data_IF_961293665235
#
_entry.id   IF_961293665235
#
_cell.length_a   1.000
_cell.length_b   1.000
_cell.length_c   1.000
_cell.angle_alpha   90.00
_cell.angle_beta   90.00
_cell.angle_gamma   90.00
#
_symmetry.space_group_name_H-M   'P 1'
#
loop_
_entity.id
_entity.type
_entity.pdbx_description
1 polymer ?
#
# COMPACT_ATOMS: atom_id res chain seq x y z
N UNK A 1 -1.83 7.28 9.53
CA UNK A 1 -1.72 6.20 10.23
C UNK A 1 -2.31 5.20 9.53
N UNK A 2 -2.26 3.75 8.92
CA UNK A 2 -3.25 3.26 8.51
C UNK A 2 -3.45 1.64 8.91
N UNK A 3 -4.54 1.23 9.18
CA UNK A 3 -5.07 0.50 10.07
C UNK A 3 -5.53 -0.81 8.90
N UNK A 4 -5.51 -1.88 8.66
CA UNK A 4 -5.72 -2.96 7.67
C UNK A 4 -6.43 -3.77 8.61
N UNK A 5 -8.24 -3.30 8.86
CA UNK A 5 -9.20 -4.19 9.89
C UNK A 5 -9.34 -5.50 8.85
N UNK A 6 -9.08 -6.81 9.07
CA UNK A 6 -10.03 -8.19 8.83
C UNK A 6 -11.25 -7.86 8.69
N UNK A 7 -12.09 -8.54 7.38
CA UNK A 7 -13.47 -8.92 7.55
C UNK A 7 -14.24 -9.68 7.85
N UNK A 8 -14.59 -9.25 9.10
CA UNK A 8 -15.85 -10.39 9.53
C UNK A 8 -17.35 -10.28 8.99
N UNK A 9 -18.22 -11.04 8.38
CA UNK A 9 -19.25 -10.64 7.68
C UNK A 9 -19.98 -11.56 9.19
N UNK A 10 -21.41 -11.01 9.55
CA UNK A 10 -21.96 -11.33 10.01
C UNK A 10 -23.36 -10.22 10.00
N UNK A 11 -24.46 -11.40 9.21
CA UNK A 11 -25.82 -10.87 8.77
C UNK A 11 -26.42 -10.76 10.35
N UNK A 12 -27.11 -9.48 10.57
CA UNK A 12 -28.43 -9.62 11.83
C UNK A 12 -29.22 -8.97 11.04
N UNK A 13 -30.11 -9.60 10.74
CA UNK A 13 -31.57 -8.76 10.47
C UNK A 13 -31.97 -8.45 11.70
N UNK A 14 -32.08 -6.88 12.17
CA UNK A 14 -33.43 -6.99 13.12
C UNK A 14 -34.29 -6.35 12.49
N UNK A 15 -35.28 -6.79 12.75
CA UNK A 15 -37.00 -6.12 12.73
C UNK A 15 -37.29 -6.32 13.69
N UNK A 16 -37.49 -4.50 14.31
CA UNK A 16 -38.51 -4.41 15.62
C UNK A 16 -39.28 -3.20 14.93
N UNK A 17 -40.67 -3.79 15.06
CA UNK A 17 -41.92 -2.84 14.92
C UNK A 17 -42.48 -2.11 16.07
N UNK A 18 -42.69 -0.63 15.83
CA UNK A 18 -43.77 0.25 16.47
C UNK A 18 -43.45 0.31 17.80
N UNK A 19 -43.47 1.18 18.60
CA UNK A 19 -44.48 1.85 19.48
C UNK A 19 -43.89 2.85 20.68
N UNK A 20 -43.89 3.66 20.88
CA UNK A 20 -44.03 5.31 21.54
C UNK A 20 -43.86 5.08 22.64
N UNK A 21 -43.08 6.14 23.40
CA UNK A 21 -43.36 6.59 24.50
C UNK A 21 -41.90 7.20 24.90
N UNK A 22 -41.48 8.37 25.21
CA UNK A 22 -41.09 9.34 26.35
C UNK A 22 -40.68 8.88 27.38
N UNK A 23 -39.78 8.74 28.21
CA UNK A 23 -39.85 8.60 29.87
C UNK A 23 -37.54 8.91 30.15
N UNK A 24 -37.93 10.15 30.35
CA UNK A 24 -36.48 10.75 30.92
C UNK A 24 -36.46 10.17 32.65
N UNK A 25 -36.10 9.20 32.96
CA UNK A 25 -35.43 8.78 34.44
C UNK A 25 -34.82 7.52 34.62
N UNK A 26 -33.35 8.09 33.25
CA UNK A 26 -32.59 6.89 33.26
C UNK A 26 -30.87 7.26 33.16
N UNK A 27 -30.78 8.69 32.53
CA UNK A 27 -29.57 9.34 32.54
C UNK A 27 -28.76 10.03 33.29
N UNK A 28 -29.32 9.59 34.65
CA UNK A 28 -28.20 10.25 36.08
C UNK A 28 -27.49 9.16 36.37
N UNK A 29 -27.98 7.91 36.69
CA UNK A 29 -27.08 6.42 36.96
C UNK A 29 -26.07 6.39 36.12
N UNK A 30 -26.23 5.98 34.87
CA UNK A 30 -25.48 5.82 34.15
C UNK A 30 -23.97 6.61 33.63
N UNK A 31 -24.04 7.79 34.00
CA UNK A 31 -23.19 9.21 33.71
C UNK A 31 -22.24 8.94 35.58
N UNK A 32 -22.55 9.08 36.24
CA UNK A 32 -22.26 8.66 37.72
C UNK A 32 -21.08 7.16 37.80
N UNK A 33 -21.60 6.19 37.04
CA UNK A 33 -20.61 4.84 36.95
C UNK A 33 -19.54 4.77 36.12
N UNK A 34 -19.69 5.78 34.96
CA UNK A 34 -18.55 6.14 33.89
C UNK A 34 -17.60 6.93 34.79
N UNK A 35 -18.09 7.52 35.24
CA UNK A 35 -16.93 8.60 36.17
C UNK A 35 -16.02 7.71 37.23
N UNK A 36 -16.91 7.28 37.98
CA UNK A 36 -16.37 6.59 38.93
C UNK A 36 -15.08 5.68 38.40
N UNK A 37 -15.56 4.91 37.09
CA UNK A 37 -14.57 3.91 36.30
C UNK A 37 -12.96 4.88 36.29
N UNK A 38 -13.00 5.90 35.63
CA UNK A 38 -12.22 7.04 35.53
C UNK A 38 -11.39 7.62 36.53
N UNK A 39 -12.20 7.71 37.34
CA UNK A 39 -11.10 8.16 39.05
C UNK A 39 -10.75 6.83 39.99
N UNK A 40 -10.74 5.71 39.91
CA UNK A 40 -10.53 4.78 40.29
C UNK A 40 -9.12 3.86 39.86
N UNK A 41 -8.80 4.34 38.44
CA UNK A 41 -7.41 3.83 37.74
C UNK A 41 -5.94 4.96 39.21
N UNK A 42 -5.07 4.26 39.71
CA UNK A 42 -4.14 4.97 39.73
C UNK A 42 -2.92 5.45 38.76
N UNK A 43 -2.48 6.64 38.81
CA UNK A 43 -1.75 7.30 37.80
C UNK A 43 -0.11 6.61 37.70
N UNK A 44 -0.22 5.38 38.47
CA UNK A 44 1.08 5.19 38.37
C UNK A 44 1.80 3.58 37.28
N UNK A 45 0.41 3.37 36.54
CA UNK A 45 0.62 1.98 35.74
C UNK A 45 0.48 2.09 34.20
N UNK A 46 0.65 3.63 33.97
CA UNK A 46 0.83 3.79 32.80
C UNK A 46 2.90 3.24 32.33
N UNK A 47 2.75 2.34 32.46
CA UNK A 47 4.31 1.76 32.14
C UNK A 47 4.63 1.59 30.89
N UNK A 48 4.88 3.30 30.24
CA UNK A 48 5.22 2.84 28.45
C UNK A 48 6.31 2.35 28.46
N UNK A 49 6.10 0.78 27.70
CA UNK A 49 6.43 -0.19 27.09
C UNK A 49 7.22 0.69 26.02
N UNK A 50 8.95 0.67 26.02
CA UNK A 50 9.57 1.30 24.85
C UNK A 50 9.30 0.69 23.95
N UNK A 51 8.18 1.31 23.16
CA UNK A 51 8.01 0.91 21.50
C UNK A 51 8.85 0.83 20.97
N UNK A 52 9.15 -0.54 20.85
CA UNK A 52 9.99 -0.27 19.23
C UNK A 52 10.06 0.33 18.40
N UNK A 53 11.44 0.84 17.29
CA UNK A 53 10.89 1.45 16.71
C UNK A 53 9.65 0.85 15.60
N UNK A 54 8.73 1.17 15.23
CA UNK A 54 7.96 0.49 14.02
C UNK A 54 8.67 0.54 13.01
N UNK A 55 9.43 -0.38 12.45
CA UNK A 55 9.84 -0.18 10.90
C UNK A 55 9.03 0.25 9.85
N UNK A 56 9.29 0.90 9.48
CA UNK A 56 8.95 1.11 7.77
C UNK A 56 8.79 0.07 7.07
N UNK A 57 7.51 -0.02 6.35
CA UNK A 57 6.88 -0.95 5.39
C UNK A 57 8.35 -1.70 4.42
N UNK A 58 8.89 -0.44 3.82
CA UNK A 58 9.83 -1.34 3.24
C UNK A 58 10.89 -2.23 3.76
N UNK A 59 11.25 -1.76 4.90
CA UNK A 59 12.46 -2.52 6.07
C UNK A 59 11.66 -3.53 6.75
N UNK A 60 10.17 -3.66 6.66
CA UNK A 60 9.37 -5.39 7.01
C UNK A 60 9.44 -5.93 5.99
N UNK A 61 9.32 -5.45 4.57
CA UNK A 61 9.66 -6.47 3.47
C UNK A 61 11.08 -6.81 2.92
N UNK A 62 12.41 -5.95 3.49
CA UNK A 62 13.21 -6.58 3.38
C UNK A 62 13.39 -7.91 4.52
N UNK A 63 13.15 -7.39 5.31
CA UNK A 63 13.41 -8.47 6.73
C UNK A 63 12.70 -9.53 6.43
N UNK A 64 11.67 -9.80 6.44
CA UNK A 64 10.65 -10.94 5.63
C UNK A 64 11.27 -11.63 4.37
N UNK A 65 12.16 -11.10 3.58
CA UNK A 65 12.60 -11.49 2.14
C UNK A 65 13.95 -12.11 2.26
N UNK A 66 14.94 -11.78 3.46
CA UNK A 66 16.12 -11.68 3.55
C UNK A 66 16.97 -10.60 2.40
N UNK A 67 16.42 -9.37 2.53
CA UNK A 67 17.35 -8.43 1.11
C UNK A 67 17.89 -7.56 2.13
N UNK A 68 18.80 -6.65 1.52
CA UNK A 68 19.89 -6.15 2.31
C UNK A 68 20.01 -5.04 1.59
N UNK A 69 20.23 -3.72 2.56
CA UNK A 69 20.69 -2.60 1.34
C UNK A 69 21.22 -2.50 0.36
N UNK A 70 22.61 -3.33 0.33
CA UNK A 70 23.54 -3.43 -0.03
C UNK A 70 23.22 -4.15 -1.55
N UNK A 71 22.37 -5.10 -1.26
CA UNK A 71 22.09 -5.89 -2.43
C UNK A 71 21.28 -5.68 -3.08
N UNK A 72 20.42 -4.13 -2.82
CA UNK A 72 19.29 -3.48 -3.33
C UNK A 72 20.75 -2.13 -3.87
N UNK A 73 21.38 -1.82 -3.59
CA UNK A 73 22.03 -0.76 -4.08
C UNK A 73 23.20 -1.76 -5.39
N UNK A 74 23.05 -2.74 -5.46
CA UNK A 74 23.86 -3.62 -6.63
C UNK A 74 22.61 -3.64 -7.03
N UNK A 75 21.55 -3.79 -7.09
CA UNK A 75 20.44 -4.37 -7.83
C UNK A 75 20.85 -3.81 -9.38
N UNK A 76 20.72 -4.61 -10.82
CA UNK A 76 20.69 -4.15 -11.76
C UNK A 76 19.99 -3.02 -12.40
N UNK A 77 20.27 -1.92 -13.17
CA UNK A 77 19.24 -1.01 -13.45
C UNK A 77 18.19 -1.79 -14.61
N UNK A 78 18.72 -2.97 -15.62
CA UNK A 78 18.26 -2.95 -16.48
C UNK A 78 18.29 -4.95 -16.20
N UNK A 79 17.38 -5.56 -15.26
CA UNK A 79 17.56 -7.10 -14.82
C UNK A 79 16.90 -7.77 -16.00
N UNK A 80 17.99 -8.63 -16.32
CA UNK A 80 17.15 -9.91 -16.48
C UNK A 80 16.22 -10.71 -15.74
N UNK A 81 14.82 -10.60 -15.92
CA UNK A 81 13.97 -11.17 -15.22
C UNK A 81 14.04 -13.00 -14.89
N UNK A 82 14.82 -13.24 -15.71
CA UNK A 82 14.73 -14.52 -15.44
C UNK A 82 16.11 -14.88 -14.66
N UNK A 83 17.04 -14.56 -14.40
CA UNK A 83 18.14 -14.45 -13.46
C UNK A 83 18.43 -13.45 -12.43
N UNK A 84 17.22 -12.95 -11.82
CA UNK A 84 16.64 -12.44 -10.90
C UNK A 84 16.58 -13.23 -9.39
N UNK A 85 17.17 -13.37 -8.60
CA UNK A 85 16.31 -13.92 -7.36
C UNK A 85 14.97 -13.58 -7.04
N UNK A 86 14.56 -14.80 -6.61
CA UNK A 86 13.04 -15.19 -6.12
C UNK A 86 12.87 -14.25 -4.81
N UNK A 87 13.87 -13.64 -4.05
CA UNK A 87 13.69 -12.80 -2.86
C UNK A 87 13.48 -11.40 -3.13
N UNK A 88 14.04 -11.03 -4.24
CA UNK A 88 13.95 -9.70 -4.55
C UNK A 88 12.22 -9.64 -5.37
N UNK A 89 12.12 -10.44 -6.37
CA UNK A 89 10.95 -10.57 -6.83
C UNK A 89 9.56 -10.76 -5.32
N UNK A 90 9.65 -11.69 -4.53
CA UNK A 90 9.07 -11.34 -3.60
C UNK A 90 9.14 -10.38 -2.43
N UNK A 91 9.85 -9.65 -2.64
CA UNK A 91 10.33 -8.02 -2.01
C UNK A 91 9.19 -7.55 -2.88
N UNK A 92 9.32 -7.64 -4.26
CA UNK A 92 8.58 -6.33 -5.25
C UNK A 92 6.92 -6.66 -4.77
N UNK A 93 6.58 -7.87 -4.71
CA UNK A 93 5.26 -8.27 -4.24
C UNK A 93 5.00 -7.57 -2.44
N UNK A 94 5.94 -7.40 -1.92
CA UNK A 94 5.56 -7.14 -0.38
C UNK A 94 5.10 -5.89 -0.34
N UNK A 95 6.13 -5.33 -1.34
CA UNK A 95 6.13 -3.36 -1.24
C UNK A 95 4.68 -3.05 -2.38
N UNK A 96 4.63 -3.85 -3.20
CA UNK A 96 2.80 -3.77 -3.96
C UNK A 96 2.08 -3.64 -3.21
N UNK A 97 1.83 -4.83 -2.76
CA UNK A 97 0.74 -5.07 -1.61
C UNK A 97 0.45 -4.34 -0.05
N UNK A 98 1.94 -3.80 0.04
CA UNK A 98 1.97 -2.81 1.44
C UNK A 98 1.71 -1.53 1.10
N UNK A 99 1.77 -1.05 -0.47
CA UNK A 99 1.47 0.24 -0.47
C UNK A 99 -0.07 0.27 -1.31
N UNK A 100 -1.20 -0.79 -1.78
CA UNK A 100 -2.04 -0.89 -1.78
C UNK A 100 -2.36 -1.04 -3.29
N UNK A 101 -1.02 -1.50 -3.76
CA UNK A 101 -1.09 -1.35 -5.53
C UNK A 101 -2.33 -2.38 -6.23
N UNK A 102 -1.75 -3.29 -5.32
CA UNK A 102 -2.98 -4.84 -5.71
C UNK A 102 -4.17 -5.22 -5.32
N UNK A 103 -4.59 -5.37 -6.13
CA UNK A 103 -6.65 -5.56 -5.83
C UNK A 103 -6.56 -6.73 -4.68
N UNK A 104 -7.76 -7.42 -4.48
CA UNK A 104 -8.17 -8.62 -3.86
C UNK A 104 -7.86 -9.67 -4.09
N UNK A 105 -7.24 -10.14 -5.39
CA UNK A 105 -6.85 -11.05 -6.58
C UNK A 105 -5.48 -10.97 -6.47
N UNK A 106 -4.69 -10.41 -6.07
CA UNK A 106 -3.35 -10.25 -5.96
C UNK A 106 -2.88 -9.78 -7.55
N UNK A 107 -3.55 -8.66 -8.00
CA UNK A 107 -3.44 -8.22 -9.40
C UNK A 107 -3.13 -6.65 -9.62
N UNK A 108 -2.36 -6.08 -9.81
CA UNK A 108 -2.17 -4.48 -10.16
C UNK A 108 -3.68 -4.23 -9.87
N UNK A 109 -4.04 -3.13 -9.43
CA UNK A 109 -5.56 -2.12 -9.15
C UNK A 109 -4.69 -0.67 -9.88
N UNK A 110 -4.70 -1.06 -11.66
CA UNK A 110 -4.18 0.33 -12.70
C UNK A 110 -5.70 1.20 -11.95
N UNK A 111 -6.32 1.07 -12.06
CA UNK A 111 -7.70 1.69 -12.13
C UNK A 111 -7.43 3.07 -10.54
N UNK A 112 -7.33 2.28 -9.83
CA UNK A 112 -7.08 3.11 -8.16
C UNK A 112 -5.71 3.53 -8.36
N UNK A 113 -4.63 3.03 -8.87
CA UNK A 113 -3.40 4.28 -9.26
C UNK A 113 -3.63 5.03 -10.06
N UNK A 114 -4.00 5.22 -11.25
CA UNK A 114 -4.78 6.31 -12.15
C UNK A 114 -5.51 7.47 -11.43
N UNK A 115 -6.68 6.66 -10.68
CA UNK A 115 -7.53 7.99 -9.79
C UNK A 115 -6.98 8.81 -8.62
N UNK A 116 -5.67 8.07 -7.92
CA UNK A 116 -4.72 8.36 -6.84
C UNK A 116 -3.59 9.34 -8.32
N UNK A 117 -3.67 9.68 -9.29
CA UNK A 117 -2.45 10.35 -10.11
C UNK A 117 -1.11 9.50 -10.06
N UNK A 118 -0.73 8.41 -9.37
CA UNK A 118 0.19 7.91 -9.90
C UNK A 118 0.49 7.41 -11.22
N UNK A 119 -0.58 7.29 -12.13
CA UNK A 119 -0.80 7.25 -13.42
C UNK A 119 -1.68 8.13 -14.03
N UNK A 120 -0.90 8.94 -15.45
CA UNK A 120 -1.35 10.05 -16.02
C UNK A 120 -2.39 8.84 -16.79
N UNK A 121 -3.41 9.55 -17.79
CA UNK A 121 -3.44 9.05 -18.91
C UNK A 121 -3.00 8.05 -19.74
N UNK A 122 -1.53 8.25 -20.16
CA UNK A 122 -0.68 7.79 -21.00
C UNK A 122 -0.48 6.39 -20.55
N UNK A 123 0.00 6.71 -19.09
CA UNK A 123 0.70 5.57 -17.89
C UNK A 123 -0.21 4.76 -18.03
N UNK A 124 -1.54 4.63 -17.71
CA UNK A 124 -2.35 4.36 -17.55
C UNK A 124 -3.06 3.23 -18.29
N UNK A 125 -2.88 4.13 -20.10
CA UNK A 125 -2.83 2.59 -21.31
C UNK A 125 -1.83 1.70 -20.98
N UNK A 126 -0.76 2.08 -21.11
CA UNK A 126 0.32 1.33 -21.30
C UNK A 126 0.44 0.83 -20.17
N UNK A 127 0.37 0.56 -18.16
CA UNK A 127 0.46 -0.07 -17.33
C UNK A 127 -1.05 -0.96 -17.85
N UNK A 128 -2.01 -0.54 -18.47
CA UNK A 128 -2.80 -1.74 -18.92
C UNK A 128 -2.57 -2.78 -19.68
N UNK A 129 -1.75 -2.35 -21.05
CA UNK A 129 -1.62 -3.24 -21.53
C UNK A 129 -0.13 -3.95 -20.79
N UNK A 130 0.62 -3.84 -20.53
CA UNK A 130 1.59 -4.32 -19.81
C UNK A 130 1.41 -5.34 -18.88
N UNK A 131 0.15 -5.05 -17.97
CA UNK A 131 -0.86 -6.06 -16.94
C UNK A 131 -1.06 -6.51 -17.49
N UNK A 132 -2.11 -6.48 -19.17
CA UNK A 132 -2.60 -7.96 -19.58
C UNK A 132 -1.38 -8.83 -19.86
N UNK A 133 -0.23 -8.68 -20.41
CA UNK A 133 0.91 -9.36 -20.85
C UNK A 133 1.26 -10.41 -19.94
N UNK A 134 0.92 -9.66 -18.49
CA UNK A 134 1.26 -10.96 -17.28
C UNK A 134 0.35 -11.64 -16.70
N UNK A 135 -0.77 -11.15 -16.72
CA UNK A 135 -1.86 -12.01 -16.20
C UNK A 135 -2.17 -12.89 -16.11
N UNK A 136 -1.26 -13.63 -16.50
CA UNK A 136 -1.40 -14.93 -17.02
C UNK A 136 -0.44 -15.61 -16.00
N UNK A 137 0.48 -14.72 -15.24
CA UNK A 137 1.51 -15.21 -14.19
C UNK A 137 0.67 -15.92 -12.80
N UNK A 138 0.87 -16.85 -12.84
CA UNK A 138 0.21 -17.29 -11.38
C UNK A 138 1.49 -17.62 -10.16
N UNK A 139 2.32 -17.01 -10.03
CA UNK A 139 3.24 -16.72 -9.05
C UNK A 139 3.09 -15.07 -8.51
N UNK A 140 2.70 -15.38 -7.45
CA UNK A 140 2.75 -13.73 -7.40
C UNK A 140 3.98 -12.78 -6.95
N UNK A 141 5.30 -13.10 -7.01
CA UNK A 141 6.28 -12.32 -6.92
C UNK A 141 6.54 -12.59 -8.08
N UNK A 142 6.41 -13.46 -8.77
CA UNK A 142 6.91 -13.22 -10.30
C UNK A 142 5.94 -12.08 -10.79
N UNK A 143 5.02 -12.37 -11.34
CA UNK A 143 4.02 -11.08 -11.16
C UNK A 143 4.15 -9.85 -10.84
N UNK A 144 3.93 -9.48 -9.60
CA UNK A 144 4.30 -8.28 -9.26
C UNK A 144 5.74 -7.86 -9.46
N UNK A 145 7.07 -8.68 -9.55
CA UNK A 145 8.47 -8.33 -10.02
C UNK A 145 8.23 -8.19 -11.94
N UNK A 146 7.14 -8.59 -12.72
CA UNK A 146 6.85 -8.05 -14.23
C UNK A 146 6.15 -6.71 -13.95
N UNK A 147 4.90 -6.62 -13.27
CA UNK A 147 4.50 -5.71 -12.61
C UNK A 147 5.64 -3.94 -12.79
N UNK A 148 6.56 -4.05 -11.28
CA UNK A 148 7.75 -3.67 -11.12
C UNK A 148 8.54 -3.02 -12.75
N UNK A 149 8.60 -4.20 -13.50
CA UNK A 149 9.09 -3.78 -14.40
C UNK A 149 8.48 -2.94 -15.71
N UNK A 150 6.73 -2.75 -15.70
CA UNK A 150 6.58 -2.48 -16.15
C UNK A 150 6.40 -0.78 -16.11
N UNK A 151 6.37 -0.82 -14.88
CA UNK A 151 5.99 0.44 -14.48
C UNK A 151 8.07 1.29 -14.28
N UNK A 152 8.78 0.49 -14.78
CA UNK A 152 10.37 1.42 -14.87
C UNK A 152 10.14 1.62 -16.33
N UNK A 153 9.71 0.98 -17.07
CA UNK A 153 9.22 1.62 -18.84
C UNK A 153 8.83 2.78 -19.32
N UNK A 154 7.72 3.04 -18.13
CA UNK A 154 6.92 4.02 -18.46
C UNK A 154 7.95 5.32 -17.92
N UNK A 155 8.52 5.00 -17.10
CA UNK A 155 9.65 6.06 -16.69
C UNK A 155 10.75 6.72 -17.46
N UNK A 156 10.83 5.58 -18.56
CA UNK A 156 12.13 5.85 -19.74
C UNK A 156 11.18 7.00 -20.99
N UNK A 157 10.46 6.88 -21.55
CA UNK A 157 10.01 7.54 -21.97
C UNK A 157 9.94 8.82 -21.51
N UNK A 158 9.92 9.68 -20.70
CA UNK A 158 9.73 10.88 -20.39
C UNK A 158 11.09 12.07 -20.79
N UNK A 159 11.91 10.99 -21.09
CA UNK A 159 13.45 11.24 -21.08
C UNK A 159 13.76 11.94 -22.45
N UNK A 160 12.85 11.64 -23.73
CA UNK A 160 13.35 12.01 -24.83
C UNK A 160 12.81 13.36 -25.51
N UNK A 161 12.58 14.38 -25.10
CA UNK A 161 11.69 15.64 -25.15
C UNK A 161 12.73 17.18 -24.59
N UNK A 162 14.17 16.28 -24.12
CA UNK A 162 15.21 17.09 -24.02
C UNK A 162 16.19 18.16 -24.89
N UNK A 163 16.43 16.94 -26.11
CA UNK A 163 17.41 17.33 -26.88
C UNK A 163 16.93 18.16 -27.92
N UNK A 164 15.89 19.09 -27.90
CA UNK A 164 16.05 20.37 -28.65
C UNK A 164 16.42 21.74 -28.30
N UNK A 165 17.74 22.08 -28.26
CA UNK A 165 17.35 23.33 -27.97
C UNK A 165 19.27 23.58 -27.53
N UNK A 166 19.94 24.13 -28.67
CA UNK A 166 21.35 24.49 -28.11
C UNK A 166 22.60 24.45 -29.23
N UNK A 167 22.13 25.32 -30.41
CA UNK A 167 22.82 25.73 -31.27
C UNK A 167 22.58 27.36 -31.92
N UNK A 168 22.53 28.15 -31.03
CA UNK A 168 22.24 29.39 -31.20
C UNK A 168 23.85 29.91 -31.77
N UNK A 169 24.25 29.89 -32.85
CA UNK A 169 25.41 30.21 -33.60
C UNK A 169 25.29 31.67 -33.58
N UNK A 170 25.82 31.95 -33.01
CA UNK A 170 25.84 33.88 -33.36
C UNK A 170 27.37 34.24 -34.48
N UNK A 171 26.86 35.58 -35.15
CA UNK A 171 27.20 36.32 -35.80
C UNK A 171 28.72 37.39 -35.57
N UNK A 172 29.75 36.56 -35.96
CA UNK A 172 30.85 37.45 -36.18
C UNK A 172 31.44 37.15 -37.51
#
# INVERSE_FOLDING_TARGET
MYQFGAHEKQATTITISSGKGMSLSGLTWSVLLVVFVVLVLPPAAVTLTPTAPSRSFMEACQVKHNVTLEELDEFPTDPNPDEIDMKFKCYADCLLNGMGFMDKNGKLDAEAMHVWGILDDESYDNMLECKAANDLEDDPCEYSFGMMLCARMLSSEEQDYSAELDVEGDEK
#
